data_IF_805827444442
#
_entry.id   IF_805827444442
#
_cell.length_a   1.000
_cell.length_b   1.000
_cell.length_c   1.000
_cell.angle_alpha   90.00
_cell.angle_beta   90.00
_cell.angle_gamma   90.00
#
_symmetry.space_group_name_H-M   'P 1'
#
loop_
_entity.id
_entity.type
_entity.pdbx_description
1 polymer ?
#
# COMPACT_ATOMS: atom_id res chain seq x y z
N UNK A 1 -27.19 -25.98 -19.25
CA UNK A 1 -27.06 -24.77 -18.12
C UNK A 1 -28.19 -23.33 -19.18
N UNK A 2 -29.07 -23.19 -18.29
CA UNK A 2 -30.34 -21.98 -18.64
C UNK A 2 -29.67 -20.52 -19.11
N UNK A 3 -30.89 -19.87 -19.25
CA UNK A 3 -30.25 -18.61 -20.17
C UNK A 3 -29.07 -17.95 -19.12
N UNK A 4 -30.09 -17.86 -18.00
CA UNK A 4 -29.84 -17.28 -16.34
C UNK A 4 -28.23 -17.78 -16.20
N UNK A 5 -27.87 -19.05 -15.81
CA UNK A 5 -26.48 -19.12 -15.98
C UNK A 5 -25.67 -19.12 -16.63
N UNK A 6 -25.80 -18.81 -18.08
CA UNK A 6 -24.41 -18.33 -18.81
C UNK A 6 -24.73 -16.52 -18.77
N UNK A 7 -25.81 -16.01 -18.47
CA UNK A 7 -25.39 -14.37 -18.25
C UNK A 7 -24.79 -14.36 -16.93
N UNK A 8 -25.08 -14.77 -16.06
CA UNK A 8 -24.31 -14.79 -14.60
C UNK A 8 -23.26 -15.18 -14.74
N UNK A 9 -22.80 -16.08 -15.72
CA UNK A 9 -21.24 -16.66 -15.25
C UNK A 9 -20.65 -15.46 -16.51
N UNK A 10 -20.62 -15.10 -17.47
CA UNK A 10 -20.47 -13.81 -18.00
C UNK A 10 -19.90 -12.64 -17.62
N UNK A 11 -21.19 -12.28 -16.78
CA UNK A 11 -21.48 -11.47 -15.59
C UNK A 11 -19.89 -11.86 -14.88
N UNK A 12 -20.06 -12.72 -14.23
CA UNK A 12 -19.00 -12.49 -13.12
C UNK A 12 -17.18 -12.80 -14.02
N UNK A 13 -17.11 -13.56 -15.05
CA UNK A 13 -15.92 -13.17 -15.77
C UNK A 13 -15.76 -11.80 -15.83
N UNK A 14 -16.37 -11.12 -16.35
CA UNK A 14 -16.03 -9.95 -16.72
C UNK A 14 -15.63 -8.61 -15.61
N UNK A 15 -16.59 -9.08 -14.17
CA UNK A 15 -16.29 -7.97 -13.50
C UNK A 15 -15.02 -8.25 -12.81
N UNK A 16 -14.54 -10.22 -12.61
CA UNK A 16 -13.45 -10.33 -12.31
C UNK A 16 -12.08 -10.01 -13.27
N UNK A 17 -12.41 -9.79 -14.27
CA UNK A 17 -11.42 -9.25 -15.54
C UNK A 17 -11.05 -7.68 -15.14
N UNK A 18 -12.17 -6.71 -15.07
CA UNK A 18 -12.17 -5.67 -14.35
C UNK A 18 -11.56 -5.34 -12.86
N UNK A 19 -12.06 -6.48 -12.08
CA UNK A 19 -11.06 -6.38 -10.72
C UNK A 19 -9.92 -6.30 -11.25
N UNK A 20 -9.24 -7.49 -11.96
CA UNK A 20 -7.66 -7.62 -12.11
C UNK A 20 -6.97 -6.51 -13.02
N UNK A 21 -7.84 -6.00 -13.85
CA UNK A 21 -7.46 -4.29 -14.61
C UNK A 21 -6.94 -4.11 -12.85
N UNK A 22 -7.68 -3.37 -12.04
CA UNK A 22 -7.84 -2.63 -11.45
C UNK A 22 -6.63 -2.82 -10.58
N UNK A 23 -6.38 -3.88 -10.02
CA UNK A 23 -5.35 -4.12 -9.24
C UNK A 23 -3.66 -4.05 -9.81
N UNK A 24 -3.97 -4.56 -11.56
CA UNK A 24 -2.70 -4.37 -11.89
C UNK A 24 -2.09 -2.71 -12.18
N UNK A 25 -3.42 -2.04 -12.42
CA UNK A 25 -3.12 -0.76 -12.97
C UNK A 25 -2.35 -0.05 -11.07
N UNK A 26 -2.71 -0.09 -10.21
CA UNK A 26 -2.19 -0.19 -9.13
C UNK A 26 -0.68 -0.46 -8.72
N UNK A 27 -0.64 -2.04 -9.15
CA UNK A 27 0.72 -2.75 -8.91
C UNK A 27 1.73 -1.57 -10.07
N UNK A 28 1.54 -1.26 -11.28
CA UNK A 28 1.84 -0.71 -12.15
C UNK A 28 2.57 0.96 -11.34
N UNK A 29 1.56 1.72 -11.44
CA UNK A 29 1.59 3.08 -10.46
C UNK A 29 2.68 2.97 -9.05
N UNK A 30 2.52 1.98 -8.53
CA UNK A 30 3.37 1.31 -7.16
C UNK A 30 4.59 1.41 -7.45
N UNK A 31 5.22 0.41 -8.65
CA UNK A 31 6.61 0.34 -9.20
C UNK A 31 6.63 1.38 -9.71
N UNK A 32 5.99 2.28 -10.23
CA UNK A 32 6.71 3.64 -11.30
C UNK A 32 7.35 4.52 -9.86
N UNK A 33 6.41 4.33 -8.80
CA UNK A 33 6.90 5.34 -7.55
C UNK A 33 8.30 4.85 -7.16
N UNK A 34 8.31 3.20 -6.66
CA UNK A 34 9.48 2.59 -6.11
C UNK A 34 10.98 2.91 -7.15
N UNK A 35 10.50 2.73 -8.48
CA UNK A 35 11.93 3.37 -9.97
C UNK A 35 12.60 4.65 -9.01
N UNK A 36 11.52 5.68 -8.76
CA UNK A 36 12.17 7.03 -8.13
C UNK A 36 12.51 6.79 -7.06
N UNK A 37 12.91 5.72 -5.86
CA UNK A 37 13.09 5.55 -4.52
C UNK A 37 14.40 5.97 -4.57
N UNK A 38 15.47 4.76 -4.92
CA UNK A 38 16.67 5.30 -4.97
C UNK A 38 17.46 6.65 -4.87
N UNK A 39 16.58 7.63 -5.96
CA UNK A 39 17.21 8.86 -6.52
C UNK A 39 16.58 9.91 -5.09
N UNK A 40 15.35 9.27 -4.61
CA UNK A 40 15.26 10.53 -3.65
C UNK A 40 16.19 9.47 -2.10
N UNK A 41 16.64 8.52 -1.88
CA UNK A 41 17.30 8.09 -0.51
C UNK A 41 18.67 8.58 -0.85
N UNK A 42 19.33 8.75 -2.10
CA UNK A 42 20.70 9.69 -2.28
C UNK A 42 20.65 10.75 -1.72
N UNK A 43 19.56 11.70 -1.95
CA UNK A 43 18.92 13.11 -0.92
C UNK A 43 18.39 12.84 0.70
N UNK A 44 18.96 11.59 1.30
CA UNK A 44 18.89 11.72 2.63
C UNK A 44 20.34 11.61 3.39
N UNK A 45 21.09 11.85 2.41
CA UNK A 45 22.42 11.81 3.19
C UNK A 45 22.65 13.39 3.20
N UNK A 46 21.77 14.11 2.88
CA UNK A 46 22.14 15.90 3.16
C UNK A 46 22.16 16.46 4.79
N UNK A 47 22.97 17.59 4.93
CA UNK A 47 22.84 18.27 6.09
C UNK A 47 21.65 18.93 6.27
N UNK A 48 21.14 18.83 7.79
CA UNK A 48 19.40 19.01 8.29
C UNK A 48 18.67 18.05 7.21
N UNK A 49 17.78 17.37 8.39
CA UNK A 49 16.29 17.13 8.26
C UNK A 49 15.96 17.69 10.00
N UNK A 50 15.05 18.75 9.62
CA UNK A 50 14.43 19.16 10.57
C UNK A 50 13.42 19.30 10.05
N UNK A 51 12.80 18.53 9.06
CA UNK A 51 11.67 18.81 8.36
C UNK A 51 11.03 16.98 8.70
N UNK A 52 9.88 17.48 9.47
CA UNK A 52 8.97 16.24 10.68
C UNK A 52 8.36 15.31 9.56
N UNK A 53 8.23 15.71 8.13
CA UNK A 53 7.11 15.13 6.76
C UNK A 53 7.66 14.19 6.64
N UNK A 54 6.72 13.14 6.16
CA UNK A 54 6.97 12.17 5.05
C UNK A 54 7.50 12.52 3.96
N UNK A 55 8.49 11.73 2.99
CA UNK A 55 9.31 12.15 1.80
C UNK A 55 8.20 12.18 0.67
N UNK A 56 8.13 13.15 -0.26
CA UNK A 56 7.90 12.85 -1.85
C UNK A 56 6.93 11.60 -2.25
N UNK A 57 7.71 10.47 -1.92
CA UNK A 57 8.00 8.99 -2.42
C UNK A 57 6.27 8.21 -1.66
N UNK A 58 6.56 8.68 0.03
CA UNK A 58 5.45 8.13 0.64
C UNK A 58 4.35 9.00 0.40
N UNK A 59 4.59 10.51 0.15
CA UNK A 59 3.21 11.37 -0.15
C UNK A 59 2.61 10.52 -1.64
N UNK A 60 3.25 10.48 -2.56
CA UNK A 60 2.64 9.82 -3.68
C UNK A 60 1.94 8.80 -3.40
N UNK A 61 3.08 7.32 -3.00
CA UNK A 61 2.06 6.71 -2.99
C UNK A 61 0.64 6.41 -2.47
N UNK A 62 0.65 7.15 -1.00
CA UNK A 62 -0.53 7.16 -0.36
C UNK A 62 -1.53 7.78 -0.40
N UNK A 63 -1.13 9.02 -1.47
CA UNK A 63 -1.92 9.95 -2.95
C UNK A 63 -2.79 8.75 -3.83
N UNK A 64 -2.06 7.96 -4.61
CA UNK A 64 -2.62 7.02 -5.74
C UNK A 64 -3.27 6.09 -4.95
N UNK A 65 -3.26 5.62 -4.03
CA UNK A 65 -4.22 4.76 -2.93
C UNK A 65 -5.38 5.69 -2.58
N UNK A 66 -5.03 6.13 -1.98
CA UNK A 66 -6.44 7.49 -1.43
C UNK A 66 -7.36 7.75 -2.89
N UNK A 67 -6.52 7.96 -3.65
CA UNK A 67 -7.47 8.30 -5.09
C UNK A 67 -8.02 7.49 -5.80
N UNK A 68 -7.93 6.11 -5.56
CA UNK A 68 -8.48 4.59 -6.08
C UNK A 68 -9.32 4.47 -5.28
N UNK A 69 -9.14 4.64 -4.02
CA UNK A 69 -10.29 4.24 -3.15
C UNK A 69 -11.47 5.51 -3.28
N UNK A 70 -11.28 6.12 -3.37
CA UNK A 70 -12.25 7.96 -3.49
C UNK A 70 -13.17 7.24 -4.67
N UNK A 71 -12.81 7.47 -5.64
CA UNK A 71 -13.16 6.72 -7.05
C UNK A 71 -13.81 5.11 -7.31
N UNK A 72 -13.49 4.50 -6.91
CA UNK A 72 -14.17 2.90 -6.52
C UNK A 72 -15.25 3.18 -5.76
N UNK A 73 -14.72 3.36 -4.00
CA UNK A 73 -16.02 3.57 -3.80
C UNK A 73 -17.74 4.21 -3.85
N UNK A 74 -17.11 4.72 -4.70
CA UNK A 74 -18.30 5.74 -5.69
C UNK A 74 -19.21 4.84 -6.67
N UNK A 75 -18.59 3.78 -7.10
CA UNK A 75 -18.94 2.91 -8.82
C UNK A 75 -19.06 1.46 -7.80
N UNK A 76 -18.67 0.86 -7.23
CA UNK A 76 -18.51 -0.95 -6.83
C UNK A 76 -19.45 -0.88 -5.44
N UNK A 77 -19.48 -2.24 -5.02
CA UNK A 77 -20.36 -2.47 -3.99
C UNK A 77 -19.09 -2.80 -2.81
N UNK A 78 -19.70 -2.60 -1.68
CA UNK A 78 -18.52 -2.71 -0.85
C UNK A 78 -17.95 -3.87 -0.60
N UNK A 79 -18.36 -5.36 -1.14
CA UNK A 79 -18.04 -6.44 -1.06
C UNK A 79 -17.10 -6.60 -2.18
N UNK A 80 -17.24 -5.50 -3.52
CA UNK A 80 -16.24 -5.98 -4.41
C UNK A 80 -14.53 -4.82 -4.15
N UNK A 81 -15.36 -3.72 -3.40
CA UNK A 81 -14.09 -2.86 -2.98
C UNK A 81 -13.35 -3.65 -2.12
N UNK A 82 -13.33 -4.50 -1.01
CA UNK A 82 -12.65 -5.41 -0.42
C UNK A 82 -12.30 -6.13 -1.07
N UNK A 83 -12.67 -6.73 -1.98
CA UNK A 83 -12.06 -7.83 -3.51
C UNK A 83 -10.54 -7.26 -3.47
N UNK A 84 -10.89 -6.21 -4.22
CA UNK A 84 -9.77 -5.24 -4.90
C UNK A 84 -9.09 -4.97 -3.70
N UNK A 85 -9.09 -4.31 -2.27
CA UNK A 85 -8.23 -3.77 -1.85
C UNK A 85 -7.73 -4.52 -0.99
N UNK A 86 -7.94 -6.31 -1.13
CA UNK A 86 -7.30 -7.04 -0.42
C UNK A 86 -6.10 -7.57 -0.82
N UNK A 87 -6.25 -7.28 -2.48
CA UNK A 87 -4.81 -8.10 -3.54
C UNK A 87 -4.01 -6.17 -3.49
N UNK A 88 -4.38 -4.96 -3.50
CA UNK A 88 -3.23 -3.91 -3.54
C UNK A 88 -2.63 -3.67 -2.42
N UNK A 89 -3.73 -4.18 -1.12
CA UNK A 89 -2.86 -3.98 0.18
C UNK A 89 -1.75 -5.51 0.18
N UNK A 90 -1.68 -6.63 -0.28
CA UNK A 90 -0.89 -7.54 -0.08
C UNK A 90 0.35 -7.20 -1.31
N UNK A 91 0.02 -6.45 -2.29
CA UNK A 91 0.89 -6.19 -3.23
C UNK A 91 1.63 -4.70 -2.59
N UNK A 92 1.11 -4.23 -1.91
CA UNK A 92 1.70 -3.20 -1.09
C UNK A 92 2.91 -3.59 0.00
N UNK A 93 2.18 -4.29 0.84
CA UNK A 93 3.17 -4.49 2.01
C UNK A 93 4.68 -5.26 0.85
N UNK A 94 3.96 -6.69 0.19
CA UNK A 94 5.36 -7.07 -0.70
C UNK A 94 6.51 -6.25 -1.20
N UNK A 95 5.58 -5.03 -1.99
CA UNK A 95 6.58 -4.53 -3.01
C UNK A 95 7.38 -4.00 -2.19
N UNK A 96 6.84 -2.80 -1.37
CA UNK A 96 7.41 -1.82 -0.87
C UNK A 96 8.46 -2.28 0.67
N UNK A 97 8.09 -3.69 1.43
CA UNK A 97 9.27 -3.88 1.67
C UNK A 97 10.59 -4.62 1.43
N UNK A 98 10.29 -5.08 0.04
CA UNK A 98 11.49 -5.59 -0.65
C UNK A 98 12.03 -4.52 -1.20
N UNK A 99 11.41 -3.38 -1.65
CA UNK A 99 12.64 -1.98 -2.46
C UNK A 99 12.81 -1.33 -1.01
N UNK A 100 12.79 -1.36 0.25
CA UNK A 100 13.22 -0.73 1.78
C UNK A 100 14.33 -1.65 1.77
N UNK A 101 14.00 -3.05 2.19
CA UNK A 101 15.07 -4.30 2.18
C UNK A 101 16.14 -3.97 1.83
N UNK A 102 16.08 -3.57 0.21
CA UNK A 102 17.32 -2.72 -0.59
C UNK A 102 18.07 -2.03 -0.45
N UNK A 103 17.16 -0.84 0.47
CA UNK A 103 18.07 0.54 0.61
C UNK A 103 19.31 0.30 1.39
N UNK A 104 20.44 1.19 1.12
CA UNK A 104 21.49 1.16 2.21
C UNK A 104 21.77 2.25 2.98
N UNK A 105 20.85 2.28 4.01
CA UNK A 105 20.59 3.60 4.84
C UNK A 105 21.47 3.31 6.34
N UNK A 106 22.62 3.43 6.04
CA UNK A 106 23.75 3.81 7.35
C UNK A 106 23.70 5.36 8.14
N UNK A 107 23.22 5.90 7.84
CA UNK A 107 22.95 7.14 8.81
C UNK A 107 21.69 6.98 9.59
N UNK A 108 21.96 7.99 10.95
CA UNK A 108 20.97 7.52 11.67
C UNK A 108 19.41 8.69 11.10
N UNK A 109 20.11 9.72 10.52
CA UNK A 109 18.85 10.98 9.51
C UNK A 109 18.28 9.96 8.51
N UNK A 110 19.03 9.37 7.52
CA UNK A 110 17.73 8.44 6.94
C UNK A 110 17.26 7.06 7.25
N UNK A 111 17.67 6.88 8.22
CA UNK A 111 17.05 5.88 9.29
C UNK A 111 15.66 6.10 9.78
N UNK A 112 15.54 7.53 10.51
CA UNK A 112 14.84 7.90 10.56
C UNK A 112 13.72 8.66 9.83
N UNK A 113 13.62 9.12 8.65
CA UNK A 113 13.04 9.17 6.97
C UNK A 113 12.72 7.96 7.12
N UNK A 114 13.19 6.74 6.72
CA UNK A 114 12.90 5.57 6.46
C UNK A 114 11.65 4.97 7.20
N UNK A 115 11.66 5.47 8.10
CA UNK A 115 10.54 4.72 9.61
C UNK A 115 9.58 5.35 9.37
N UNK A 116 9.79 6.99 9.45
CA UNK A 116 8.24 7.89 9.64
C UNK A 116 8.03 7.70 8.24
N UNK A 117 8.21 7.47 6.44
CA UNK A 117 7.65 6.93 5.78
C UNK A 117 6.99 5.51 5.81
N UNK A 118 7.17 4.11 5.89
CA UNK A 118 6.83 3.20 6.73
C UNK A 118 5.85 3.40 7.56
N UNK A 119 5.86 4.21 8.23
CA UNK A 119 4.70 4.72 9.28
C UNK A 119 3.44 5.14 8.65
N UNK A 120 4.02 6.29 7.73
CA UNK A 120 3.33 7.13 7.07
C UNK A 120 2.50 6.10 6.17
N UNK A 121 2.46 5.40 5.04
CA UNK A 121 2.30 4.42 4.33
C UNK A 121 1.15 3.19 4.90
N UNK A 122 1.89 2.74 6.14
CA UNK A 122 1.37 1.85 7.27
C UNK A 122 -0.37 2.16 7.46
N UNK A 123 -0.27 3.77 7.79
CA UNK A 123 -1.37 4.22 7.88
C UNK A 123 -2.20 4.53 7.23
N UNK A 124 -1.92 4.95 6.01
CA UNK A 124 -3.00 4.84 4.87
C UNK A 124 -3.42 3.26 4.25
N UNK A 125 -2.45 1.89 4.51
CA UNK A 125 -2.75 1.16 4.21
C UNK A 125 -3.72 0.43 5.04
N UNK A 126 -3.64 0.62 6.61
CA UNK A 126 -4.96 -0.23 7.47
C UNK A 126 -5.68 0.68 7.47
N UNK A 127 -6.12 1.87 6.85
CA UNK A 127 -7.23 2.22 6.34
C UNK A 127 -8.47 2.02 5.63
N UNK A 128 -7.69 1.45 5.06
CA UNK A 128 -8.52 0.72 3.05
C UNK A 128 -9.28 -0.35 3.90
N UNK A 129 -10.66 -0.80 2.99
CA UNK A 129 -11.46 -1.65 2.81
C UNK A 129 -10.57 -2.91 3.21
N UNK A 130 -11.39 -3.57 4.25
CA UNK A 130 -11.01 -4.56 4.98
C UNK A 130 -12.30 -5.91 5.46
N UNK A 131 -12.41 -7.24 4.82
CA UNK A 131 -13.44 -8.33 5.28
C UNK A 131 -13.42 -8.37 6.85
N UNK A 132 -14.46 -7.44 7.01
CA UNK A 132 -15.13 -7.54 8.41
C UNK A 132 -15.87 -9.64 8.77
N UNK A 133 -14.21 -10.63 9.34
CA UNK A 133 -14.71 -11.73 9.32
C UNK A 133 -14.92 -11.62 10.87
N UNK A 134 -14.20 -10.75 11.48
CA UNK A 134 -13.73 -10.71 13.27
C UNK A 134 -13.99 -9.86 13.60
N UNK A 135 -13.99 -9.53 15.31
CA UNK A 135 -13.52 -8.77 16.25
C UNK A 135 -11.91 -8.80 16.01
N UNK A 136 -11.07 -9.17 15.23
CA UNK A 136 -9.96 -8.67 15.22
C UNK A 136 -9.20 -7.29 15.35
N UNK A 137 -8.79 -7.00 15.76
CA UNK A 137 -8.15 -5.47 16.33
C UNK A 137 -6.91 -4.74 14.95
N UNK A 138 -6.60 -6.15 13.88
CA UNK A 138 -5.33 -5.21 13.23
C UNK A 138 -5.83 -5.72 11.73
N UNK A 139 -6.07 -4.68 11.05
CA UNK A 139 -7.12 -4.78 9.91
C UNK A 139 -5.76 -4.62 8.90
N UNK A 140 -5.93 -4.93 7.54
CA UNK A 140 -4.73 -5.04 6.95
C UNK A 140 -3.34 -4.88 7.18
N UNK A 141 -2.94 -5.91 8.29
CA UNK A 141 -1.31 -5.73 8.31
C UNK A 141 -0.52 -6.96 7.62
N UNK A 142 0.95 -6.68 7.59
CA UNK A 142 1.52 -7.47 6.70
C UNK A 142 3.06 -7.59 6.70
N UNK A 143 3.85 -7.66 5.48
CA UNK A 143 5.18 -7.58 5.65
C UNK A 143 5.90 -6.10 6.03
N UNK A 144 5.40 -5.09 5.76
CA UNK A 144 5.83 -3.97 6.13
C UNK A 144 5.81 -3.58 7.50
N UNK A 145 4.55 -4.39 8.16
CA UNK A 145 4.75 -3.95 9.93
C UNK A 145 5.92 -4.98 10.26
N UNK A 146 6.05 -5.88 9.72
CA UNK A 146 7.01 -6.71 10.37
C UNK A 146 8.33 -6.27 10.03
N UNK A 147 8.74 -5.46 8.91
CA UNK A 147 9.74 -4.62 8.60
C UNK A 147 10.10 -3.46 9.34
N UNK A 148 8.67 -2.98 9.74
CA UNK A 148 8.90 -1.95 10.99
C UNK A 148 9.47 -2.12 12.18
N UNK A 149 8.78 -3.38 12.75
CA UNK A 149 8.98 -4.10 13.99
C UNK A 149 10.77 -4.01 13.94
N UNK A 150 11.10 -5.31 12.80
CA UNK A 150 12.32 -5.58 13.15
C UNK A 150 13.31 -4.76 12.60
N UNK A 151 13.41 -3.27 11.91
CA UNK A 151 14.08 -2.16 11.68
C UNK A 151 14.24 -1.13 13.15
N UNK A 152 13.36 -0.97 13.36
CA UNK A 152 13.02 0.17 14.33
C UNK A 152 12.18 -0.07 15.43
N UNK A 153 12.00 -1.35 15.81
CA UNK A 153 11.50 -1.78 17.05
C UNK A 153 10.06 -1.86 17.14
N UNK A 154 9.70 -1.66 18.04
CA UNK A 154 7.70 -1.73 18.31
C UNK A 154 7.76 -0.30 19.31
N UNK A 155 8.68 0.95 18.39
CA UNK A 155 8.15 2.29 19.36
C UNK A 155 6.53 2.40 18.70
N UNK A 156 5.74 1.73 19.17
CA UNK A 156 3.96 1.90 19.80
C UNK A 156 4.10 2.73 20.95
N UNK A 157 4.70 3.61 20.76
CA UNK A 157 4.75 4.88 22.25
C UNK A 157 3.41 6.16 21.56
N UNK A 158 2.64 5.57 22.38
CA UNK A 158 1.49 7.05 22.70
C UNK A 158 0.90 8.08 21.60
#
# INVERSE_FOLDING_TARGET
MSELDRVTQDYKVHRDEIHTKLVQIMRERLLANLRKLPQIVESWNGPDDNDSQPSLFAKAVTKEVTYLHRILSQILLEVDLQAIFRQVVQIFHSHITEAFSKLEVSSPQAKNRLCRDVQHILVCIRKLPAQNFSSEPVRNYGLLDEFLAEKFGTKVDE
#
